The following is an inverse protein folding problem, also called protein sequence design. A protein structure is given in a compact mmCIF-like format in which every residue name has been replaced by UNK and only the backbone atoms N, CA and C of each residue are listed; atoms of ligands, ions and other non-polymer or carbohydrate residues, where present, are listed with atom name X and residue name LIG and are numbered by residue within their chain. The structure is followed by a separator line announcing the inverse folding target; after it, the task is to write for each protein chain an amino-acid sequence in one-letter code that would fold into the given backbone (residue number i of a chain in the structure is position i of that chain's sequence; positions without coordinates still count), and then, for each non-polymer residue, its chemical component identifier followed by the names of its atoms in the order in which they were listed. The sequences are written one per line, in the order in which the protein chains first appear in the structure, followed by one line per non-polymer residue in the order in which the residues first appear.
data_IF_240058834437
#
_entry.id   IF_240058834437
#
_cell.length_a   1.000
_cell.length_b   1.000
_cell.length_c   1.000
_cell.angle_alpha   90.00
_cell.angle_beta   90.00
_cell.angle_gamma   90.00
#
_symmetry.space_group_name_H-M   'P 1'
#
loop_
_entity.id
_entity.type
_entity.pdbx_description
1 polymer ?
#
# COMPACT_ATOMS: atom_id res chain seq x y z
N UNK A 1 8.84 -2.67 -2.82
CA UNK A 1 7.63 -3.73 -2.80
C UNK A 1 7.76 -4.64 -3.73
N UNK A 2 8.93 -5.51 -4.14
CA UNK A 2 10.27 -6.55 -4.46
C UNK A 2 9.25 -7.69 -5.18
N UNK A 3 8.20 -8.28 -4.64
CA UNK A 3 7.46 -9.37 -5.01
C UNK A 3 6.19 -8.91 -6.01
N UNK A 4 5.89 -7.83 -6.12
CA UNK A 4 5.17 -7.24 -6.41
C UNK A 4 5.76 -6.57 -7.66
N UNK A 5 7.19 -6.87 -8.16
CA UNK A 5 7.92 -6.22 -9.22
C UNK A 5 7.65 -4.58 -9.06
N UNK A 6 7.96 -3.97 -7.82
CA UNK A 6 8.30 -2.87 -7.86
C UNK A 6 9.30 -2.73 -7.14
N UNK A 7 10.37 -2.04 -7.60
CA UNK A 7 11.61 -1.74 -7.23
C UNK A 7 12.08 -0.22 -6.54
N UNK A 8 12.82 -0.62 -5.78
CA UNK A 8 13.38 0.80 -5.26
C UNK A 8 13.94 2.01 -6.59
N UNK A 9 13.41 2.99 -6.39
CA UNK A 9 13.48 3.81 -7.77
C UNK A 9 12.51 3.92 -8.62
N UNK A 10 11.65 3.16 -8.58
CA UNK A 10 10.44 2.79 -9.61
C UNK A 10 9.76 4.12 -9.03
N UNK A 11 8.82 4.79 -10.24
CA UNK A 11 7.65 5.33 -9.77
C UNK A 11 6.52 4.55 -10.14
N UNK A 12 5.78 4.80 -9.24
CA UNK A 12 4.59 4.57 -9.14
C UNK A 12 3.17 5.25 -9.96
N UNK A 13 2.39 4.72 -10.42
CA UNK A 13 1.37 5.32 -11.37
C UNK A 13 0.06 5.11 -10.29
N UNK A 14 -0.41 6.03 -9.73
CA UNK A 14 -1.68 6.10 -8.52
C UNK A 14 -2.67 6.87 -9.06
N UNK A 15 -3.76 5.83 -8.70
CA UNK A 15 -5.51 6.86 -9.29
C UNK A 15 -5.89 6.98 -8.10
N UNK A 16 -6.22 8.11 -7.79
CA UNK A 16 -6.87 8.38 -6.55
C UNK A 16 -8.63 8.77 -6.43
N UNK A 17 -9.35 8.31 -7.70
CA UNK A 17 -10.24 7.97 -7.83
C UNK A 17 -10.72 6.40 -7.61
N UNK A 18 -9.75 5.58 -7.55
CA UNK A 18 -10.13 4.53 -7.12
C UNK A 18 -10.58 4.04 -5.88
N UNK A 19 -11.76 3.56 -5.07
CA UNK A 19 -12.00 2.67 -3.95
C UNK A 19 -10.99 1.49 -3.74
N UNK A 20 -10.00 1.39 -2.90
CA UNK A 20 -9.33 0.69 -3.01
C UNK A 20 -9.90 -0.98 -2.03
N UNK A 21 -9.56 -2.09 -2.01
CA UNK A 21 -10.09 -3.47 -2.51
C UNK A 21 -9.00 -3.87 -1.18
N UNK A 22 -9.73 -5.46 -0.88
CA UNK A 22 -8.76 -6.37 -0.62
C UNK A 22 -7.85 -6.46 -1.94
N UNK A 23 -6.29 -6.54 -1.58
CA UNK A 23 -5.70 -7.01 -2.50
C UNK A 23 -4.98 -6.08 -3.30
N UNK A 24 -5.14 -4.91 -3.20
CA UNK A 24 -4.70 -3.51 -3.75
C UNK A 24 -3.68 -2.98 -3.02
N UNK A 25 -2.83 -2.66 -4.10
CA UNK A 25 -1.32 -2.05 -3.62
C UNK A 25 -1.85 -0.43 -3.46
N UNK A 26 -1.47 -0.08 -2.01
CA UNK A 26 -1.91 1.35 -2.24
C UNK A 26 -0.94 2.15 -1.61
N UNK A 27 -0.76 3.62 -1.70
CA UNK A 27 -0.46 4.56 -0.95
C UNK A 27 -1.40 4.60 0.24
N UNK A 28 -0.53 4.48 1.46
CA UNK A 28 -1.66 5.03 2.87
C UNK A 28 -0.42 5.50 3.22
N UNK A 29 -0.99 6.88 4.02
CA UNK A 29 -0.69 7.81 5.07
C UNK A 29 -0.94 7.12 6.39
N UNK A 30 0.06 6.86 7.24
CA UNK A 30 0.14 6.30 8.11
C UNK A 30 1.41 7.18 9.13
N UNK A 31 0.41 7.92 10.65
CA UNK A 31 1.55 8.54 11.56
C UNK A 31 2.03 9.61 10.77
N UNK A 32 1.06 9.98 9.84
CA UNK A 32 1.98 11.54 8.53
C UNK A 32 2.93 10.72 7.76
N UNK A 33 3.25 9.49 7.69
CA UNK A 33 4.16 9.26 6.86
C UNK A 33 3.64 8.58 5.41
N UNK A 34 4.15 8.72 4.64
CA UNK A 34 3.48 7.76 3.22
C UNK A 34 4.11 6.67 2.72
N UNK A 35 3.33 5.37 2.93
CA UNK A 35 3.72 4.00 2.51
C UNK A 35 3.04 3.49 2.09
N UNK A 36 3.86 2.52 0.86
CA UNK A 36 3.32 2.13 -0.19
C UNK A 36 3.20 0.26 0.37
N UNK A 37 1.88 -0.13 0.70
CA UNK A 37 1.95 -1.57 1.14
C UNK A 37 0.45 -2.04 0.20
N UNK A 38 0.63 -3.32 0.74
CA UNK A 38 -0.90 -4.10 0.55
C UNK A 38 -1.73 -4.37 0.96
N UNK A 39 -3.42 -3.96 0.52
CA UNK A 39 -3.93 -3.59 1.76
C UNK A 39 -5.07 -5.24 1.72
N UNK A 40 -5.17 -5.37 3.07
CA UNK A 40 -5.63 -6.93 3.28
C UNK A 40 -7.08 -6.35 4.26
N UNK A 41 -8.33 -6.76 3.60
CA UNK A 41 -9.53 -6.04 4.33
C UNK A 41 -10.66 -7.56 4.54
N UNK A 42 -10.34 -7.67 5.64
CA UNK A 42 -11.28 -9.37 5.92
C UNK A 42 -11.96 -8.58 7.29
N UNK A 43 -13.69 -8.56 6.87
CA UNK A 43 -14.67 -8.48 7.98
C UNK A 43 -14.39 -6.75 8.48
N UNK A 44 -14.05 -6.81 9.83
CA UNK A 44 -14.48 -5.45 10.22
C UNK A 44 -12.58 -5.16 10.77
N UNK A 45 -11.64 -5.67 9.99
CA UNK A 45 -10.47 -6.13 10.45
C UNK A 45 -9.43 -5.67 9.30
N UNK A 46 -8.90 -4.26 9.19
CA UNK A 46 -7.96 -3.61 7.97
C UNK A 46 -6.34 -4.08 8.10
N UNK A 47 -5.75 -3.94 7.71
CA UNK A 47 -4.11 -4.18 7.72
C UNK A 47 -3.53 -3.75 6.62
N UNK A 48 -2.08 -3.39 6.96
CA UNK A 48 -1.34 -3.13 5.58
C UNK A 48 -0.20 -3.81 5.56
N UNK A 49 0.13 -4.89 4.51
CA UNK A 49 0.69 -6.25 4.48
C UNK A 49 2.18 -5.60 3.63
N UNK A 50 3.53 -5.55 4.21
CA UNK A 50 4.25 -4.90 3.34
C UNK A 50 4.75 -6.34 2.48
N UNK A 51 5.30 -5.83 1.46
CA UNK A 51 5.65 -6.82 0.27
C UNK A 51 6.98 -8.05 0.35
N UNK A 52 7.64 -7.72 1.50
CA UNK A 52 8.74 -8.49 2.30
C UNK A 52 8.27 -8.96 3.54
N UNK A 53 8.23 -10.57 3.64
CA UNK A 53 7.83 -11.17 4.51
C UNK A 53 8.82 -11.00 6.21
N UNK A 54 9.90 -10.26 5.96
CA UNK A 54 10.73 -10.58 6.99
C UNK A 54 10.05 -9.10 7.82
N UNK A 55 9.07 -8.10 7.38
CA UNK A 55 8.58 -7.15 8.16
C UNK A 55 7.09 -6.99 8.48
N UNK A 56 6.72 -6.59 10.00
CA UNK A 56 5.17 -7.29 10.12
C UNK A 56 3.91 -6.56 9.53
N UNK A 57 2.70 -7.10 9.21
CA UNK A 57 1.97 -6.24 8.98
C UNK A 57 1.44 -4.88 9.80
N UNK A 58 1.16 -4.04 9.64
CA UNK A 58 0.82 -2.67 10.26
C UNK A 58 -1.28 -3.33 10.51
N UNK A 59 -1.41 -3.38 11.61
CA UNK A 59 -2.87 -3.74 12.14
C UNK A 59 -3.89 -2.58 12.36
N UNK A 60 -4.88 -2.27 12.43
CA UNK A 60 -5.41 -1.36 12.23
C UNK A 60 -6.58 -1.49 13.29
N UNK A 61 -6.89 -0.88 14.34
CA UNK A 61 -8.10 -0.99 15.17
C UNK A 61 -8.82 0.34 15.10
N UNK A 62 -9.93 0.24 15.68
CA UNK A 62 -10.83 0.54 15.97
C UNK A 62 -10.00 2.26 16.81
N UNK A 63 -10.32 3.69 15.83
CA UNK A 63 -9.52 4.80 16.49
C UNK A 63 -8.27 5.08 16.35
N UNK A 64 -7.65 4.00 15.20
CA UNK A 64 -6.75 4.74 14.73
C UNK A 64 -6.88 4.99 13.43
N UNK A 65 -5.99 6.50 12.65
CA UNK A 65 -6.10 6.65 11.46
C UNK A 65 -5.53 6.27 10.24
N UNK A 66 -5.92 5.54 9.24
CA UNK A 66 -5.80 5.18 8.63
C UNK A 66 -6.65 6.00 7.29
N UNK A 67 -5.55 6.27 6.86
CA UNK A 67 -5.75 7.19 5.03
C UNK A 67 -5.45 6.76 3.91
N UNK A 68 -5.76 5.93 3.04
CA UNK A 68 -5.36 5.75 1.95
C UNK A 68 -5.57 7.04 0.78
N UNK A 69 -4.35 6.63 0.29
CA UNK A 69 -4.03 8.28 -0.59
C UNK A 69 -4.54 7.90 -2.23
N UNK A 70 -4.58 6.78 -2.17
CA UNK A 70 -4.82 6.35 -3.41
C UNK A 70 -4.34 4.79 -3.77
N UNK A 71 -4.80 4.05 -4.99
CA UNK A 71 -4.48 3.02 -5.59
C UNK A 71 -3.15 2.80 -6.51
N UNK A 72 -2.52 1.81 -6.15
CA UNK A 72 -1.29 1.48 -7.46
C UNK A 72 -1.29 1.08 -8.53
N UNK A 73 -1.45 1.47 -9.54
CA UNK A 73 -2.39 1.18 -11.26
C UNK A 73 -1.06 0.75 -11.81
N UNK A 74 0.23 0.82 -11.43
CA UNK A 74 0.89 0.67 -12.46
C UNK A 74 2.36 1.19 -11.78
N UNK A 75 3.23 0.87 -12.85
CA UNK A 75 5.23 1.29 -12.41
C UNK A 75 5.44 1.65 -13.22
N UNK A 76 6.85 2.50 -13.59
CA UNK A 76 7.30 3.19 -14.67
C UNK A 76 8.65 2.67 -14.15
N UNK A 77 9.83 2.20 -14.92
CA UNK A 77 11.13 1.60 -14.33
C UNK A 77 11.80 2.78 -15.86
N UNK A 78 13.16 3.49 -14.87
CA UNK A 78 13.95 3.94 -15.92
C UNK A 78 15.23 2.89 -16.34
N UNK A 79 15.32 2.61 -17.51
CA UNK A 79 16.40 2.69 -17.78
C UNK A 79 17.57 3.08 -18.40
N UNK A 80 18.15 3.58 -17.86
CA UNK A 80 19.40 4.83 -18.30
C UNK A 80 20.70 4.00 -18.28
#
# INVERSE_FOLDING_TARGET
MQHAGILDGDKVIVDKSLQARHGDIVVAVVDGDFTIKRLFMRAQRIELHPDNPAFRPIVFVDGQELKIWGVVVGSVRRYV
#
